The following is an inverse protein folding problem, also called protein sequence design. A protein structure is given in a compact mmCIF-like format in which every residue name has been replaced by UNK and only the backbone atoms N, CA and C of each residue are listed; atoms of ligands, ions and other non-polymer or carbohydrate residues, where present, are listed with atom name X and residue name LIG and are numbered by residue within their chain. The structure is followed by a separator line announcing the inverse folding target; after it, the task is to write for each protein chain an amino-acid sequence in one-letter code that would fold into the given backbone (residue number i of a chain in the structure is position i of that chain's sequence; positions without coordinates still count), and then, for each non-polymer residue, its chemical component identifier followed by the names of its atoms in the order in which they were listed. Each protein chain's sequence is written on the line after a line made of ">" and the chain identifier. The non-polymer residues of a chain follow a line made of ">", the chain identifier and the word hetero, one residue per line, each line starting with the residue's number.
data_IF_350696897005
#
_entry.id   IF_350696897005
#
_cell.length_a   1.000
_cell.length_b   1.000
_cell.length_c   1.000
_cell.angle_alpha   90.00
_cell.angle_beta   90.00
_cell.angle_gamma   90.00
#
_symmetry.space_group_name_H-M   'P 1'
#
loop_
_entity.id
_entity.type
_entity.pdbx_description
1 polymer ?
#
# COMPACT_ATOMS: atom_id res chain seq x y z
N UNK A 1 -9.94 44.93 18.31
CA UNK A 1 -9.76 43.83 17.89
C UNK A 1 -9.99 42.38 17.14
N UNK A 2 -10.99 42.85 15.96
CA UNK A 2 -11.07 42.22 14.82
C UNK A 2 -9.75 41.47 13.96
N UNK A 3 -9.76 42.34 13.56
CA UNK A 3 -8.21 42.21 12.66
C UNK A 3 -7.08 41.07 13.27
N UNK A 4 -6.97 41.01 14.67
CA UNK A 4 -6.40 39.87 14.80
C UNK A 4 -6.99 38.53 15.20
N UNK A 5 -8.24 38.54 15.69
CA UNK A 5 -9.57 37.53 15.36
C UNK A 5 -8.80 36.72 13.92
N UNK A 6 -9.39 37.60 12.81
CA UNK A 6 -8.88 36.92 11.69
C UNK A 6 -7.85 36.57 11.16
N UNK A 7 -6.96 36.99 11.45
CA UNK A 7 -5.41 36.78 11.18
C UNK A 7 -5.25 35.55 11.65
N UNK A 8 -5.38 35.37 13.20
CA UNK A 8 -5.31 33.55 13.86
C UNK A 8 -6.43 32.57 13.57
N UNK A 9 -7.62 32.80 12.83
CA UNK A 9 -8.05 32.02 11.68
C UNK A 9 -7.69 31.75 10.18
N UNK A 10 -6.84 32.75 9.98
CA UNK A 10 -6.07 32.51 8.88
C UNK A 10 -5.02 32.01 9.14
N UNK A 11 -4.33 32.03 10.14
CA UNK A 11 -3.09 30.84 10.12
C UNK A 11 -3.39 29.50 10.86
N UNK A 12 -4.66 29.13 11.56
CA UNK A 12 -4.79 28.16 11.56
C UNK A 12 -5.55 27.45 10.35
N UNK A 13 -6.40 28.06 9.84
CA UNK A 13 -6.43 27.55 8.34
C UNK A 13 -5.28 27.07 7.49
N UNK A 14 -4.29 27.67 7.32
CA UNK A 14 -2.87 27.23 6.66
C UNK A 14 -2.41 26.43 7.54
N UNK A 15 -2.22 26.15 8.93
CA UNK A 15 -1.78 24.82 9.41
C UNK A 15 -2.31 23.93 8.92
N UNK A 16 -3.65 23.78 9.05
CA UNK A 16 -4.86 22.62 9.58
C UNK A 16 -4.71 22.03 7.68
N UNK A 17 -4.52 22.92 6.83
CA UNK A 17 -4.43 22.88 5.09
C UNK A 17 -2.81 21.96 4.66
N UNK A 18 -1.90 22.63 5.75
CA UNK A 18 -0.60 22.08 5.68
C UNK A 18 -0.65 20.54 6.44
N UNK A 19 -1.24 20.25 6.86
CA UNK A 19 -1.04 19.23 7.96
C UNK A 19 -2.46 17.97 7.45
N UNK A 20 -3.57 18.48 6.58
CA UNK A 20 -4.28 17.71 5.44
C UNK A 20 -3.35 17.30 4.56
N UNK A 21 -2.24 17.88 3.87
CA UNK A 21 -1.79 18.11 2.57
C UNK A 21 -0.79 16.43 3.07
N UNK A 22 0.01 16.81 4.17
CA UNK A 22 1.43 15.94 4.73
C UNK A 22 0.69 14.57 5.00
N UNK A 23 -0.81 14.45 5.80
CA UNK A 23 -1.05 13.02 5.95
C UNK A 23 -1.68 12.63 4.67
N UNK A 24 -1.92 12.91 4.00
CA UNK A 24 -2.17 12.64 2.89
C UNK A 24 -1.17 11.81 1.91
N UNK A 25 -0.14 12.61 2.07
CA UNK A 25 1.56 12.47 1.43
C UNK A 25 1.82 11.18 1.92
N UNK A 26 1.83 10.51 3.46
CA UNK A 26 2.18 10.07 4.34
C UNK A 26 1.54 8.42 3.72
N UNK A 27 0.05 8.75 4.32
CA UNK A 27 -1.16 7.82 3.53
C UNK A 27 -0.27 7.54 2.12
N UNK A 28 -0.57 7.92 0.96
CA UNK A 28 -0.17 7.87 -0.41
C UNK A 28 1.02 7.11 -0.43
N UNK A 29 2.24 7.40 0.44
CA UNK A 29 3.14 6.84 0.26
C UNK A 29 2.93 5.08 1.28
N UNK A 30 2.24 5.27 2.20
CA UNK A 30 2.45 4.03 2.86
C UNK A 30 1.20 2.96 2.10
N UNK A 31 0.28 3.19 1.36
CA UNK A 31 -0.46 2.44 0.46
C UNK A 31 0.29 2.01 -1.02
N UNK A 32 1.03 3.28 -1.51
CA UNK A 32 1.86 2.39 -2.30
C UNK A 32 3.15 1.39 -2.33
N UNK A 33 3.85 1.41 -1.27
CA UNK A 33 4.67 0.50 -0.59
C UNK A 33 4.34 -0.31 -0.28
N UNK A 34 2.60 -0.64 0.02
CA UNK A 34 1.92 -1.86 1.04
C UNK A 34 1.60 -2.78 -0.53
N UNK A 35 0.82 -1.82 -1.63
CA UNK A 35 0.85 -2.29 -2.64
C UNK A 35 2.13 -3.07 -3.64
N UNK A 36 3.15 -2.00 -3.72
CA UNK A 36 4.12 -2.56 -4.17
C UNK A 36 4.55 -3.93 -3.76
N UNK A 37 4.92 -3.83 -2.69
CA UNK A 37 5.17 -5.25 -1.99
C UNK A 37 3.98 -6.22 -2.43
N UNK A 38 2.70 -6.09 -2.10
CA UNK A 38 2.01 -7.02 -2.14
C UNK A 38 2.56 -7.84 -3.72
N UNK A 39 1.98 -6.77 -5.20
CA UNK A 39 1.62 -7.00 -6.46
C UNK A 39 3.48 -7.52 -6.57
N UNK A 40 4.42 -7.18 -6.17
CA UNK A 40 5.96 -7.96 -5.99
C UNK A 40 5.94 -9.80 -5.42
N UNK A 41 5.21 -9.70 -4.83
CA UNK A 41 5.15 -11.31 -4.09
C UNK A 41 4.18 -12.62 -5.23
N UNK A 42 3.09 -11.73 -5.45
CA UNK A 42 2.27 -12.29 -6.37
C UNK A 42 2.64 -12.67 -7.86
N UNK A 43 3.50 -11.93 -8.29
CA UNK A 43 4.32 -11.96 -9.62
C UNK A 43 5.32 -12.99 -9.53
N UNK A 44 6.10 -12.77 -8.11
CA UNK A 44 7.16 -13.91 -7.97
C UNK A 44 6.34 -14.99 -7.45
N UNK A 45 5.55 -15.34 -7.20
CA UNK A 45 4.97 -16.43 -6.73
C UNK A 45 4.32 -17.02 -8.53
N UNK A 46 3.84 -16.33 -9.03
CA UNK A 46 3.46 -15.89 -10.33
C UNK A 46 4.26 -16.98 -11.26
N UNK A 47 5.56 -16.30 -10.69
CA UNK A 47 7.29 -17.45 -11.91
C UNK A 47 7.14 -18.28 -11.37
N UNK A 48 7.03 -18.51 -10.27
CA UNK A 48 7.58 -19.93 -9.33
C UNK A 48 6.45 -21.31 -9.42
N UNK A 49 5.37 -20.73 -9.52
CA UNK A 49 4.53 -22.07 -10.06
C UNK A 49 4.49 -21.85 -11.61
N UNK A 50 5.21 -20.85 -12.34
CA UNK A 50 4.94 -20.90 -13.81
C UNK A 50 6.29 -22.26 -14.17
N UNK A 51 6.94 -22.10 -13.40
CA UNK A 51 8.80 -23.32 -13.10
C UNK A 51 8.41 -24.04 -12.44
N UNK A 52 7.16 -24.63 -12.14
CA UNK A 52 6.99 -25.89 -11.18
C UNK A 52 7.46 -26.32 -9.90
N UNK A 53 7.70 -24.70 -9.65
CA UNK A 53 8.05 -24.68 -7.56
C UNK A 53 6.86 -25.43 -7.30
N UNK A 54 7.41 -26.08 -5.82
CA UNK A 54 6.34 -26.49 -5.10
C UNK A 54 5.33 -25.37 -4.45
N UNK A 55 3.90 -25.78 -4.20
CA UNK A 55 2.98 -24.98 -3.60
C UNK A 55 3.66 -24.53 -2.21
N UNK A 56 3.87 -25.18 -1.54
CA UNK A 56 3.81 -25.25 0.09
C UNK A 56 5.60 -24.51 0.42
N UNK A 57 6.48 -24.58 -0.79
CA UNK A 57 7.89 -23.49 -0.43
C UNK A 57 7.70 -22.31 -0.91
N UNK A 58 6.99 -22.32 -2.07
CA UNK A 58 6.31 -21.31 -2.33
C UNK A 58 5.37 -20.13 -1.70
N UNK A 59 4.81 -20.68 -0.75
CA UNK A 59 3.86 -20.23 0.28
C UNK A 59 4.94 -19.83 1.45
N UNK A 60 5.66 -20.54 2.15
CA UNK A 60 7.01 -20.48 3.08
C UNK A 60 7.86 -18.83 2.53
N UNK A 61 8.01 -18.78 1.33
CA UNK A 61 8.99 -17.44 0.62
C UNK A 61 8.20 -16.58 0.93
N UNK A 62 6.97 -16.61 0.00
CA UNK A 62 6.05 -15.18 -0.12
C UNK A 62 5.28 -15.33 0.83
N UNK A 63 5.17 -16.08 2.01
CA UNK A 63 4.26 -15.81 2.62
C UNK A 63 2.52 -15.97 1.91
N UNK A 64 2.83 -16.35 1.23
CA UNK A 64 0.83 -16.37 0.64
C UNK A 64 0.00 -17.79 0.85
N UNK A 65 -0.89 -17.46 1.28
CA UNK A 65 -1.95 -19.03 1.62
C UNK A 65 -2.32 -19.61 0.24
N UNK A 66 -2.57 -20.71 0.73
CA UNK A 66 -2.61 -22.07 -0.47
C UNK A 66 -3.90 -21.38 -1.28
N UNK A 67 -4.81 -20.47 -0.78
CA UNK A 67 -5.97 -20.03 -1.43
C UNK A 67 -5.56 -19.01 -2.22
N UNK A 68 -4.67 -18.07 -1.91
CA UNK A 68 -4.05 -16.85 -2.32
C UNK A 68 -3.46 -17.45 -4.12
N UNK A 69 -2.46 -18.50 -3.87
CA UNK A 69 -1.53 -19.56 -4.70
C UNK A 69 -2.90 -19.87 -5.83
N UNK A 70 -3.47 -20.71 -5.32
CA UNK A 70 -4.47 -20.97 -6.40
C UNK A 70 -5.56 -20.45 -7.07
N UNK A 71 -5.33 -19.26 -6.81
CA UNK A 71 -6.31 -17.49 -7.58
C UNK A 71 -5.25 -17.53 -8.33
N UNK A 72 -3.64 -17.14 -8.42
CA UNK A 72 -2.57 -16.93 -9.03
C UNK A 72 -2.65 -17.85 -10.36
N UNK A 73 -2.90 -19.26 -10.32
CA UNK A 73 -2.96 -20.28 -10.95
C UNK A 73 -3.36 -19.56 -11.76
N UNK A 74 -2.95 -19.42 -13.69
CA UNK A 74 -3.83 -19.18 -14.73
C UNK A 74 -5.12 -20.25 -14.77
N UNK A 75 -6.68 -19.87 -14.61
CA UNK A 75 -7.63 -20.43 -15.05
C UNK A 75 -7.14 -21.03 -16.39
N UNK A 76 -6.99 -22.29 -16.51
CA UNK A 76 -6.88 -22.91 -18.04
C UNK A 76 -8.39 -23.91 -17.87
#
# INVERSE_FOLDING_TARGET
>A
EDSFFASLEHERWVRDRAQMILDGEERGRAEGIEQGIEQSLERVATEMLAKGMDEQLIGEITGLSPAELAELKPKM
#
